data_IF_675620649007
#
_entry.id   IF_675620649007
#
_cell.length_a   1.000
_cell.length_b   1.000
_cell.length_c   1.000
_cell.angle_alpha   90.00
_cell.angle_beta   90.00
_cell.angle_gamma   90.00
#
_symmetry.space_group_name_H-M   'P 1'
#
loop_
_entity.id
_entity.type
_entity.pdbx_description
1 polymer ?
#
# COMPACT_ATOMS: atom_id res chain seq x y z
N UNK A 1 -46.46 -6.78 3.01
CA UNK A 1 -45.19 -6.70 3.68
C UNK A 1 -44.62 -8.41 2.85
N UNK A 2 -43.63 -7.95 2.12
CA UNK A 2 -43.19 -8.84 1.70
C UNK A 2 -41.49 -8.86 2.04
N UNK A 3 -40.66 -9.05 2.70
CA UNK A 3 -38.84 -8.87 3.01
C UNK A 3 -38.52 -9.88 2.17
N UNK A 4 -37.91 -9.20 0.84
CA UNK A 4 -36.70 -9.90 -0.13
C UNK A 4 -35.41 -9.92 1.27
N UNK A 5 -35.37 -11.36 1.31
CA UNK A 5 -33.38 -11.74 1.57
C UNK A 5 -32.87 -11.68 0.27
N UNK A 6 -31.57 -10.86 0.15
CA UNK A 6 -30.71 -11.32 -0.47
C UNK A 6 -29.90 -12.80 -0.03
N UNK A 7 -29.31 -13.37 -1.34
CA UNK A 7 -28.74 -14.76 -0.95
C UNK A 7 -27.74 -14.26 -0.33
N UNK A 8 -26.81 -15.18 0.07
CA UNK A 8 -25.55 -15.34 0.41
C UNK A 8 -24.79 -15.80 -0.37
N UNK A 9 -24.12 -15.02 -0.90
CA UNK A 9 -22.74 -16.08 -1.81
C UNK A 9 -21.81 -16.90 -0.95
N UNK A 10 -21.48 -18.33 -1.72
CA UNK A 10 -20.79 -19.71 -1.19
C UNK A 10 -19.49 -19.52 -0.30
N UNK A 11 -19.54 -19.74 0.67
CA UNK A 11 -18.32 -20.16 0.79
C UNK A 11 -17.12 -20.73 -0.13
N UNK A 12 -16.11 -19.47 -0.67
CA UNK A 12 -14.97 -20.17 -1.05
C UNK A 12 -13.82 -20.13 0.20
N UNK A 13 -13.32 -21.18 0.37
CA UNK A 13 -12.32 -21.83 1.02
C UNK A 13 -10.92 -20.92 0.54
N UNK A 14 -10.77 -19.88 1.18
CA UNK A 14 -9.69 -19.14 1.53
C UNK A 14 -8.44 -19.25 2.60
N UNK A 15 -7.23 -19.94 2.53
CA UNK A 15 -6.48 -20.51 3.79
C UNK A 15 -6.57 -19.25 4.22
N UNK A 16 -6.61 -19.75 5.92
CA UNK A 16 -6.36 -19.56 7.12
C UNK A 16 -5.09 -19.12 7.08
N UNK A 17 -4.57 -17.65 6.50
CA UNK A 17 -3.02 -17.09 7.29
C UNK A 17 -2.94 -16.43 8.84
N UNK A 18 -2.49 -16.81 9.80
CA UNK A 18 -2.79 -16.38 11.01
C UNK A 18 -1.96 -14.24 10.46
N UNK A 19 -2.04 -13.51 11.30
CA UNK A 19 -1.83 -12.08 11.40
C UNK A 19 -2.01 -11.63 10.02
N UNK A 20 -3.56 -11.04 10.08
CA UNK A 20 -4.36 -9.90 9.33
C UNK A 20 -5.53 -9.50 9.98
N UNK A 21 -6.06 -8.37 10.14
CA UNK A 21 -7.36 -8.09 10.53
C UNK A 21 -8.09 -8.66 8.52
N UNK A 22 -9.46 -9.30 9.86
CA UNK A 22 -10.44 -9.98 9.13
C UNK A 22 -10.92 -9.11 7.85
N UNK A 23 -10.92 -9.64 6.20
CA UNK A 23 -10.69 -9.06 5.14
C UNK A 23 -12.52 -8.46 5.16
N UNK A 24 -12.97 -9.29 5.73
CA UNK A 24 -14.12 -7.78 6.21
C UNK A 24 -14.13 -6.51 6.43
N UNK A 25 -13.34 -6.40 7.55
CA UNK A 25 -12.93 -4.94 7.89
C UNK A 25 -11.85 -4.17 6.76
N UNK A 26 -11.64 -5.22 5.80
CA UNK A 26 -10.58 -4.24 4.97
C UNK A 26 -11.84 -3.81 3.98
N UNK A 27 -12.72 -4.74 3.60
CA UNK A 27 -13.59 -4.24 2.21
C UNK A 27 -14.50 -3.44 2.86
N UNK A 28 -14.81 -3.39 4.22
CA UNK A 28 -15.76 -2.24 5.07
C UNK A 28 -14.67 -0.45 4.66
N UNK A 29 -13.69 -0.50 5.41
CA UNK A 29 -12.56 0.45 5.21
C UNK A 29 -12.39 1.12 3.61
N UNK A 30 -12.74 -0.20 2.92
CA UNK A 30 -12.96 -0.29 0.86
C UNK A 30 -13.72 0.48 0.77
N UNK A 31 -15.49 0.50 1.34
CA UNK A 31 -16.72 0.85 0.89
C UNK A 31 -16.86 2.40 1.61
N UNK A 32 -16.41 2.61 2.45
CA UNK A 32 -16.37 3.65 3.34
C UNK A 32 -15.38 5.04 2.55
N UNK A 33 -14.58 4.44 1.54
CA UNK A 33 -12.99 5.45 0.74
C UNK A 33 -13.83 6.10 -0.49
N UNK A 34 -13.68 6.83 -0.38
CA UNK A 34 -14.34 8.54 -1.70
C UNK A 34 -14.17 7.98 -2.92
N UNK A 35 -14.95 8.32 -3.81
CA UNK A 35 -15.18 6.90 -5.21
C UNK A 35 -13.86 7.65 -6.09
N UNK A 36 -12.74 8.04 -5.53
CA UNK A 36 -11.62 8.10 -6.26
C UNK A 36 -10.73 6.93 -5.55
N UNK A 37 -10.78 6.47 -4.87
CA UNK A 37 -10.22 4.75 -4.31
C UNK A 37 -10.88 3.49 -4.73
N UNK A 38 -11.84 3.63 -5.98
CA UNK A 38 -12.25 2.53 -6.85
C UNK A 38 -10.91 2.09 -7.51
N UNK A 39 -11.09 0.84 -7.49
CA UNK A 39 -10.18 -0.29 -8.22
C UNK A 39 -9.61 0.00 -10.00
N UNK A 40 -9.57 1.12 -9.96
CA UNK A 40 -9.23 1.53 -11.52
C UNK A 40 -8.09 2.95 -11.37
N UNK A 41 -7.43 2.92 -10.16
CA UNK A 41 -6.74 4.05 -10.02
C UNK A 41 -5.27 3.28 -10.49
N UNK A 42 -4.27 4.39 -11.01
CA UNK A 42 -3.12 3.35 -10.98
C UNK A 42 -2.19 3.38 -10.33
N UNK A 43 -2.15 2.08 -9.30
CA UNK A 43 -1.13 1.50 -8.16
C UNK A 43 0.59 2.50 -8.35
N UNK A 44 0.54 3.17 -7.94
CA UNK A 44 2.31 3.52 -8.08
C UNK A 44 2.74 1.84 -7.22
N UNK A 45 4.19 1.62 -7.62
CA UNK A 45 4.85 0.57 -8.00
C UNK A 45 5.63 1.10 -6.50
N UNK A 46 5.97 -0.12 -5.56
CA UNK A 46 7.09 0.54 -4.33
C UNK A 46 7.42 -0.96 -4.42
N UNK A 47 8.85 -1.02 -3.60
CA UNK A 47 9.64 -1.49 -2.82
C UNK A 47 9.77 -1.50 -1.09
N UNK A 48 9.65 -2.15 -0.07
CA UNK A 48 9.39 -2.05 0.92
C UNK A 48 10.51 -2.67 1.37
N UNK A 49 11.50 -2.50 2.57
CA UNK A 49 12.56 -3.17 3.18
C UNK A 49 12.65 -2.81 4.43
N UNK A 50 13.58 -3.18 5.20
CA UNK A 50 14.03 -2.96 6.63
C UNK A 50 15.64 -2.31 6.51
N UNK A 51 15.68 -1.58 6.97
CA UNK A 51 17.63 -1.09 6.80
C UNK A 51 18.00 0.04 8.47
N UNK A 52 18.67 -1.05 8.74
CA UNK A 52 19.43 -1.29 10.52
C UNK A 52 18.07 -1.18 11.00
N UNK A 53 17.79 0.12 11.50
CA UNK A 53 16.46 0.20 12.73
C UNK A 53 15.58 1.22 11.81
N UNK A 54 15.35 1.28 10.20
CA UNK A 54 14.16 2.15 9.72
C UNK A 54 13.15 1.12 8.79
N UNK A 55 12.08 1.24 8.88
CA UNK A 55 11.30 1.01 7.80
C UNK A 55 11.68 1.94 6.22
N UNK A 56 11.74 1.75 5.11
CA UNK A 56 11.92 2.36 4.12
C UNK A 56 11.44 1.91 2.49
N UNK A 57 10.48 2.69 2.19
CA UNK A 57 9.51 2.61 1.85
C UNK A 57 9.69 3.32 -0.27
N UNK A 58 10.51 2.46 -0.88
CA UNK A 58 11.26 3.09 -2.31
C UNK A 58 9.78 3.00 -3.24
N UNK A 59 9.24 4.30 -3.75
CA UNK A 59 8.09 4.55 -4.58
C UNK A 59 8.37 5.22 -6.08
N UNK A 60 8.11 4.63 -6.87
CA UNK A 60 8.42 5.07 -8.73
C UNK A 60 7.11 5.76 -8.92
N UNK A 61 7.98 7.09 -8.89
CA UNK A 61 6.95 8.42 -9.41
C UNK A 61 8.09 9.29 -10.30
N UNK A 62 8.25 8.73 -11.49
CA UNK A 62 8.91 9.80 -12.57
C UNK A 62 7.84 10.93 -12.91
N UNK A 63 8.71 12.03 -13.00
CA UNK A 63 8.43 13.35 -14.14
C UNK A 63 7.10 13.71 -13.10
N UNK A 64 6.78 13.88 -11.66
CA UNK A 64 5.75 14.31 -10.61
C UNK A 64 6.64 15.35 -10.37
N UNK A 65 6.44 16.74 -9.91
CA UNK A 65 6.78 17.38 -9.40
C UNK A 65 6.42 17.53 -7.57
N UNK A 66 7.68 16.97 -6.11
CA UNK A 66 7.37 16.74 -5.22
C UNK A 66 6.23 17.47 -4.31
N UNK A 67 6.78 18.27 -4.57
CA UNK A 67 6.38 19.53 -3.58
C UNK A 67 4.86 19.83 -3.68
N UNK A 68 4.37 19.33 -5.41
CA UNK A 68 2.52 20.23 -5.82
C UNK A 68 2.10 18.93 -6.18
N UNK A 69 2.68 17.82 -6.55
CA UNK A 69 1.78 16.82 -6.73
C UNK A 69 1.60 15.32 -6.16
N UNK A 70 2.79 15.51 -5.20
CA UNK A 70 2.97 14.12 -3.93
C UNK A 70 2.14 14.76 -2.40
N UNK A 71 1.43 13.67 -2.31
CA UNK A 71 0.99 14.32 -0.90
C UNK A 71 1.53 12.66 0.15
N UNK A 72 2.17 13.31 1.13
CA UNK A 72 2.33 11.78 1.89
C UNK A 72 1.24 11.98 3.37
N UNK A 73 0.87 10.69 4.04
CA UNK A 73 -0.04 10.86 5.03
C UNK A 73 0.35 9.57 5.67
N UNK A 74 0.49 9.64 7.38
CA UNK A 74 0.04 8.46 8.02
C UNK A 74 -1.33 8.57 8.99
N UNK A 75 -1.61 7.65 9.16
CA UNK A 75 -2.70 7.56 10.26
C UNK A 75 -3.44 6.15 10.47
N UNK A 76 -3.36 6.14 11.62
CA UNK A 76 -3.28 4.82 12.45
C UNK A 76 -2.46 3.36 12.14
N UNK A 77 -1.53 3.71 11.84
CA UNK A 77 -0.55 2.72 11.65
C UNK A 77 -0.46 2.63 9.98
N UNK A 78 -0.94 3.27 9.23
CA UNK A 78 -1.29 3.14 8.16
C UNK A 78 -0.36 4.18 6.71
N UNK A 79 0.52 4.22 6.23
CA UNK A 79 1.13 5.20 5.06
C UNK A 79 0.26 5.03 3.91
N UNK A 80 -0.07 6.29 3.48
CA UNK A 80 -0.50 6.71 2.00
C UNK A 80 0.04 8.03 1.32
N UNK A 81 0.84 7.20 0.16
CA UNK A 81 1.15 8.13 -0.81
C UNK A 81 0.15 8.27 -1.94
N UNK A 82 0.10 9.56 -2.01
CA UNK A 82 -1.32 9.91 -3.47
C UNK A 82 0.17 10.93 -4.11
N UNK A 83 -0.59 10.52 -5.58
CA UNK A 83 0.73 11.43 -6.34
C UNK A 83 -0.21 11.99 -7.62
N UNK A 84 -0.28 13.39 -8.18
CA UNK A 84 -0.80 13.32 -9.43
C UNK A 84 0.11 13.74 -10.75
N UNK A 85 -0.30 12.76 -11.85
CA UNK A 85 0.72 13.16 -12.86
C UNK A 85 -0.21 13.65 -13.66
N UNK A 86 0.23 15.04 -14.33
CA UNK A 86 -0.36 15.54 -15.21
C UNK A 86 -0.74 15.27 -16.95
N UNK A 87 -1.63 15.33 -17.48
CA UNK A 87 -1.99 14.47 -18.88
C UNK A 87 -1.24 16.00 -19.18
N UNK A 88 0.27 15.16 -20.56
CA UNK A 88 0.51 16.44 -21.54
C UNK A 88 -0.53 16.01 -22.77
N UNK A 89 -1.91 16.64 -23.52
CA UNK A 89 -2.26 16.36 -24.71
C UNK A 89 -1.51 17.27 -25.87
N UNK A 90 -0.56 16.42 -26.43
CA UNK A 90 0.33 16.77 -27.97
C UNK A 90 -0.70 16.29 -29.01
N UNK A 91 -1.27 17.21 -30.10
CA UNK A 91 -1.35 16.35 -30.92
C UNK A 91 -0.61 15.65 -32.27
N UNK A 92 -1.05 14.21 -32.71
CA UNK A 92 -0.11 13.49 -32.94
C UNK A 92 0.90 12.48 -32.42
N UNK A 93 0.23 12.64 -31.00
CA UNK A 93 1.44 11.72 -29.86
C UNK A 93 0.36 10.70 -29.62
N UNK A 94 0.99 9.32 -29.49
CA UNK A 94 0.77 8.26 -28.95
C UNK A 94 2.04 7.82 -27.50
N UNK A 95 0.57 7.32 -26.76
CA UNK A 95 1.24 7.26 -25.01
C UNK A 95 1.26 6.29 -24.74
N UNK A 96 1.69 5.73 -24.18
CA UNK A 96 1.86 4.46 -22.88
C UNK A 96 1.91 4.70 -21.93
N UNK A 97 2.20 5.95 -21.47
CA UNK A 97 2.16 6.29 -20.23
C UNK A 97 0.90 6.37 -19.30
N UNK A 98 0.91 6.28 -18.14
CA UNK A 98 -0.45 6.47 -17.46
C UNK A 98 -0.36 7.93 -17.01
N UNK A 99 -1.22 8.85 -17.05
CA UNK A 99 -1.52 9.71 -16.49
C UNK A 99 -3.20 10.31 -15.50
N UNK A 100 -2.93 11.34 -14.63
CA UNK A 100 -3.96 11.55 -13.68
C UNK A 100 -3.52 10.56 -11.83
N UNK A 101 -4.64 10.36 -11.01
CA UNK A 101 -4.34 10.40 -9.85
C UNK A 101 -3.87 8.83 -9.90
N UNK A 102 -2.65 9.05 -8.59
CA UNK A 102 -1.84 7.56 -8.09
C UNK A 102 -1.71 7.49 -6.90
N UNK A 103 -2.09 5.82 -6.29
CA UNK A 103 -2.63 5.73 -5.11
C UNK A 103 -1.19 4.61 -4.29
N UNK A 104 -0.87 4.07 -3.51
CA UNK A 104 -0.54 3.55 -2.75
C UNK A 104 -0.58 3.78 -1.07
N UNK A 105 -1.14 2.49 -0.72
CA UNK A 105 -1.27 2.32 0.66
C UNK A 105 -0.76 1.35 1.67
N UNK A 106 -0.04 0.92 2.61
CA UNK A 106 0.53 0.08 3.37
C UNK A 106 0.66 0.71 4.64
N UNK A 107 0.63 -0.73 5.31
CA UNK A 107 0.63 -1.04 6.75
C UNK A 107 2.15 -1.12 7.65
N UNK A 108 2.13 0.17 8.32
CA UNK A 108 3.39 0.46 9.46
C UNK A 108 3.99 -0.62 9.86
N UNK A 109 4.92 -0.97 10.13
CA UNK A 109 5.67 -2.16 11.15
C UNK A 109 5.25 -1.55 12.61
N UNK A 110 5.09 -2.65 13.59
CA UNK A 110 5.02 -2.26 14.96
C UNK A 110 6.16 -1.91 15.01
N UNK A 111 5.88 -0.86 16.02
CA UNK A 111 7.11 -0.21 16.68
C UNK A 111 7.76 1.54 15.74
N UNK A 112 7.13 1.28 14.78
CA UNK A 112 7.13 2.58 13.98
C UNK A 112 7.21 3.99 14.32
N UNK A 113 7.70 4.46 14.51
CA UNK A 113 7.93 5.94 15.25
C UNK A 113 7.15 7.63 13.97
N UNK A 114 6.40 7.19 14.08
CA UNK A 114 5.46 8.12 12.82
C UNK A 114 5.31 9.45 12.87
N UNK A 115 6.17 10.02 14.13
CA UNK A 115 6.53 11.65 14.70
C UNK A 115 7.99 12.10 13.73
N UNK A 116 8.46 10.86 13.86
CA UNK A 116 9.79 10.93 12.91
C UNK A 116 10.31 10.66 10.95
N UNK A 117 9.01 10.61 10.27
CA UNK A 117 9.02 10.14 9.47
C UNK A 117 9.75 11.21 8.37
N UNK A 118 11.08 10.39 7.64
CA UNK A 118 11.59 11.54 6.81
C UNK A 118 11.27 10.95 5.75
N UNK A 119 11.24 12.16 4.41
CA UNK A 119 11.03 11.84 3.21
C UNK A 119 11.99 12.14 1.95
N UNK A 120 12.61 12.33 1.06
CA UNK A 120 13.16 12.45 -0.10
C UNK A 120 12.56 11.74 -1.69
N UNK A 121 13.03 12.54 -2.32
CA UNK A 121 12.76 12.52 -4.00
C UNK A 121 13.74 13.04 -4.80
N UNK A 122 14.42 11.79 -5.25
CA UNK A 122 15.54 11.91 -6.44
C UNK A 122 15.73 10.96 -7.92
N UNK A 123 16.07 11.35 -8.76
CA UNK A 123 15.90 10.33 -10.12
C UNK A 123 14.42 9.81 -10.11
N UNK A 124 13.38 10.60 -10.06
CA UNK A 124 12.03 9.81 -9.84
C UNK A 124 10.94 8.40 -8.84
N UNK A 125 12.16 8.59 -7.80
CA UNK A 125 11.95 7.70 -6.80
C UNK A 125 11.57 8.75 -5.43
N UNK A 126 10.44 8.56 -4.79
CA UNK A 126 10.19 9.12 -3.64
C UNK A 126 10.57 8.20 -2.62
N UNK A 127 11.46 8.25 -1.74
CA UNK A 127 11.97 7.55 -0.78
C UNK A 127 11.46 7.61 0.50
N UNK A 128 10.57 7.35 1.28
CA UNK A 128 9.92 7.20 2.93
C UNK A 128 11.10 6.19 3.84
N UNK A 129 11.46 6.90 4.66
CA UNK A 129 11.83 6.53 5.85
C UNK A 129 11.20 6.56 7.13
N UNK A 130 11.21 5.66 8.09
CA UNK A 130 10.26 5.60 9.18
C UNK A 130 11.31 4.47 10.12
N UNK A 131 11.71 5.52 11.43
CA UNK A 131 12.38 4.85 12.32
C UNK A 131 11.64 3.99 12.89
N UNK A 132 12.14 2.86 13.68
CA UNK A 132 11.80 1.67 14.03
C UNK A 132 12.07 1.77 15.63
N UNK A 133 11.24 1.94 16.79
CA UNK A 133 11.78 1.35 18.08
C UNK A 133 12.34 0.38 18.10
N UNK A 134 13.38 0.37 18.45
CA UNK A 134 14.02 -0.95 19.03
C UNK A 134 13.17 -1.53 19.39
N UNK A 135 12.73 -2.65 18.85
CA UNK A 135 11.84 -4.13 18.53
C UNK A 135 13.07 -5.18 18.82
N UNK A 136 12.77 -6.11 19.98
CA UNK A 136 13.66 -7.15 20.12
C UNK A 136 13.04 -8.17 19.55
N UNK A 137 13.40 -8.21 18.50
CA UNK A 137 12.89 -9.20 17.44
C UNK A 137 13.23 -10.52 17.16
N UNK A 138 13.59 -11.10 18.21
CA UNK A 138 14.48 -12.44 17.65
C UNK A 138 13.78 -13.10 16.59
N UNK A 139 14.87 -13.54 15.62
CA UNK A 139 14.86 -14.27 14.80
C UNK A 139 14.52 -15.97 15.10
N UNK A 140 13.35 -16.33 14.67
CA UNK A 140 13.21 -17.76 14.72
C UNK A 140 13.43 -18.43 13.34
N UNK A 141 14.29 -19.49 13.57
CA UNK A 141 14.43 -20.42 12.88
C UNK A 141 13.33 -21.06 12.79
N UNK A 142 12.68 -21.91 11.73
CA UNK A 142 11.59 -22.35 11.69
C UNK A 142 12.08 -24.00 10.19
N UNK A 143 12.07 -24.97 10.72
CA UNK A 143 12.37 -26.58 10.40
C UNK A 143 11.15 -26.41 9.26
N UNK A 144 11.33 -26.58 7.99
CA UNK A 144 10.61 -27.36 7.26
C UNK A 144 10.69 -28.72 7.00
N UNK A 145 9.25 -29.18 7.13
CA UNK A 145 9.71 -30.98 7.24
C UNK A 145 8.70 -31.04 5.95
N UNK A 146 9.48 -32.38 5.28
CA UNK A 146 8.87 -32.59 4.01
C UNK A 146 7.66 -33.56 4.17
N UNK A 147 6.58 -33.04 3.65
CA UNK A 147 5.48 -34.11 3.54
C UNK A 147 5.57 -34.73 2.41
N UNK A 148 5.34 -36.18 2.89
CA UNK A 148 5.80 -37.52 2.42
C UNK A 148 3.78 -37.99 1.29
N UNK A 149 3.68 -37.91 0.13
CA UNK A 149 2.55 -38.43 -0.37
C UNK A 149 2.34 -39.83 -0.15
N UNK A 150 1.35 -39.81 0.24
CA UNK A 150 0.87 -41.99 0.27
C UNK A 150 0.65 -42.33 -0.99
#
# INVERSE_FOLDING_TARGET
MSVHSPHRPTQALMPNWPMMPDWSDLVARFESMPPWTSMEGHMIRVEEHLDADRYVVRAELPGVDPAKDVDISVREGQLTIKAERAERKEEGTRSEFRYGNFYRSMLLPTGADEDSIDATYGDGILTVSIPLAASSSQERHVEVKKMSRK
#
